data_IF_129423076611
#
_entry.id   IF_129423076611
#
_cell.length_a   1.000
_cell.length_b   1.000
_cell.length_c   1.000
_cell.angle_alpha   90.00
_cell.angle_beta   90.00
_cell.angle_gamma   90.00
#
_symmetry.space_group_name_H-M   'P 1'
#
loop_
_entity.id
_entity.type
_entity.pdbx_description
1 polymer ?
#
# COMPACT_ATOMS: atom_id res chain seq x y z
N UNK A 1 -5.31 -8.03 -17.89
CA UNK A 1 -4.37 -8.38 -16.76
C UNK A 1 -3.71 -9.62 -17.67
N UNK A 2 -2.22 -9.50 -17.30
CA UNK A 2 -1.42 -10.73 -17.76
C UNK A 2 -0.92 -11.65 -16.46
N UNK A 3 -1.19 -13.26 -16.52
CA UNK A 3 -0.87 -13.75 -15.38
C UNK A 3 0.22 -14.76 -15.05
N UNK A 4 1.34 -14.76 -14.69
CA UNK A 4 2.83 -15.37 -14.85
C UNK A 4 3.03 -15.77 -13.59
N UNK A 5 3.07 -17.56 -14.10
CA UNK A 5 3.07 -18.42 -13.02
C UNK A 5 4.93 -18.62 -12.86
N UNK A 6 5.04 -18.39 -11.89
CA UNK A 6 6.91 -18.26 -11.40
C UNK A 6 6.70 -19.75 -10.60
N UNK A 7 5.41 -20.33 -9.95
CA UNK A 7 6.02 -21.40 -9.12
C UNK A 7 5.91 -22.95 -10.63
N UNK A 8 5.69 -22.56 -11.27
CA UNK A 8 5.83 -23.31 -12.47
C UNK A 8 6.71 -24.35 -12.66
N UNK A 9 7.83 -23.98 -12.26
CA UNK A 9 8.69 -25.30 -12.11
C UNK A 9 8.58 -26.14 -11.03
N UNK A 10 8.45 -25.54 -10.12
CA UNK A 10 7.87 -26.43 -9.16
C UNK A 10 6.49 -27.08 -9.39
N UNK A 11 5.96 -27.29 -10.15
CA UNK A 11 4.57 -27.55 -10.63
C UNK A 11 3.51 -27.11 -9.52
N UNK A 12 3.66 -25.54 -9.61
CA UNK A 12 2.54 -25.33 -8.38
C UNK A 12 1.38 -24.61 -9.64
N UNK A 13 0.50 -24.52 -9.19
CA UNK A 13 -0.75 -24.16 -10.06
C UNK A 13 -0.25 -22.18 -9.45
N UNK A 14 -0.81 -21.34 -10.48
CA UNK A 14 -1.04 -19.83 -10.38
C UNK A 14 -1.91 -19.45 -9.56
N UNK A 15 -1.58 -18.44 -8.52
CA UNK A 15 -2.05 -17.93 -7.48
C UNK A 15 -3.82 -17.03 -7.85
N UNK A 16 -4.56 -17.44 -7.68
CA UNK A 16 -6.27 -17.17 -7.89
C UNK A 16 -5.96 -15.11 -6.96
N UNK A 17 -5.42 -14.48 -8.50
CA UNK A 17 -5.64 -13.04 -7.62
C UNK A 17 -7.06 -12.39 -7.14
N UNK A 18 -8.12 -13.10 -7.30
CA UNK A 18 -9.43 -12.69 -6.79
C UNK A 18 -9.45 -12.97 -5.61
N UNK A 19 -9.26 -14.07 -5.34
CA UNK A 19 -9.13 -14.73 -4.15
C UNK A 19 -8.05 -14.06 -2.93
N UNK A 20 -7.04 -13.59 -3.82
CA UNK A 20 -6.04 -12.37 -3.14
C UNK A 20 -6.37 -10.57 -2.56
N UNK A 21 -7.72 -10.50 -3.59
CA UNK A 21 -8.23 -8.68 -3.38
C UNK A 21 -9.55 -9.15 -2.69
N UNK A 22 -10.07 -10.36 -2.08
CA UNK A 22 -11.06 -10.86 -1.10
C UNK A 22 -10.36 -10.50 0.01
N UNK A 23 -9.38 -10.92 0.35
CA UNK A 23 -7.88 -11.13 1.58
C UNK A 23 -8.09 -10.05 1.74
N UNK A 24 -7.46 -8.79 0.88
CA UNK A 24 -7.19 -7.32 1.16
C UNK A 24 -8.23 -6.48 1.39
N UNK A 25 -9.45 -6.70 1.16
CA UNK A 25 -10.72 -5.93 1.09
C UNK A 25 -10.87 -6.36 2.66
N UNK A 26 -11.23 -7.92 2.83
CA UNK A 26 -11.52 -8.00 4.16
C UNK A 26 -10.44 -7.94 5.14
N UNK A 27 -9.65 -6.78 5.07
CA UNK A 27 -8.59 -6.21 5.62
C UNK A 27 -7.85 -7.73 6.43
N UNK A 28 -7.69 -8.83 6.36
CA UNK A 28 -7.42 -9.81 7.35
C UNK A 28 -5.65 -9.65 6.75
N UNK A 29 -5.92 -9.92 8.58
CA UNK A 29 -4.23 -9.80 9.21
C UNK A 29 -3.71 -10.85 8.72
N UNK A 30 -2.32 -11.13 8.87
CA UNK A 30 -1.63 -12.58 9.33
C UNK A 30 -2.38 -13.27 10.68
N UNK A 31 -2.29 -14.90 10.47
CA UNK A 31 -2.91 -15.49 12.15
C UNK A 31 -2.06 -14.56 13.23
N UNK A 32 -2.96 -14.92 14.01
CA UNK A 32 -2.79 -14.10 15.61
C UNK A 32 -1.00 -14.96 16.20
N UNK A 33 -0.73 -16.03 15.61
CA UNK A 33 0.62 -16.82 15.90
C UNK A 33 1.52 -16.74 14.40
N UNK A 34 1.17 -15.63 13.68
CA UNK A 34 1.80 -15.59 12.27
C UNK A 34 3.10 -14.70 13.55
N UNK A 35 4.22 -14.47 12.92
CA UNK A 35 5.63 -14.02 13.41
C UNK A 35 5.15 -12.40 13.40
N UNK A 36 4.50 -12.46 12.29
CA UNK A 36 4.82 -10.83 11.40
C UNK A 36 3.12 -9.94 11.97
N UNK A 37 3.20 -9.14 13.21
CA UNK A 37 2.35 -7.82 12.67
C UNK A 37 2.03 -7.42 11.64
N UNK A 38 0.43 -6.95 10.56
CA UNK A 38 0.31 -6.26 9.52
C UNK A 38 0.49 -4.95 9.37
N UNK A 39 1.70 -5.28 8.99
CA UNK A 39 3.07 -3.67 8.90
C UNK A 39 2.97 -3.54 7.35
N UNK A 40 2.35 -2.16 6.88
CA UNK A 40 2.39 -2.14 5.20
C UNK A 40 3.94 -1.58 5.04
N UNK A 41 4.58 -2.14 4.25
CA UNK A 41 5.92 -1.04 3.66
C UNK A 41 6.38 -0.83 2.59
N UNK A 42 6.27 0.59 2.38
CA UNK A 42 6.31 1.46 1.75
C UNK A 42 8.07 1.45 0.99
N UNK A 43 8.19 1.35 -0.09
CA UNK A 43 9.91 1.49 -0.90
C UNK A 43 9.77 2.54 -1.76
N UNK A 44 10.50 3.55 -1.69
CA UNK A 44 10.40 4.79 -2.92
C UNK A 44 11.87 5.05 -3.21
N UNK A 45 12.15 5.87 -3.75
CA UNK A 45 13.61 5.76 -5.03
C UNK A 45 14.01 6.84 -4.23
N UNK A 46 15.03 7.40 -3.45
CA UNK A 46 15.68 8.46 -3.41
C UNK A 46 16.60 8.91 -4.43
N UNK A 47 17.41 9.96 -4.24
CA UNK A 47 17.76 11.16 -5.31
C UNK A 47 19.04 10.22 -6.10
N UNK A 48 19.97 9.55 -4.80
CA UNK A 48 20.71 8.94 -5.54
C UNK A 48 20.55 7.36 -6.23
N UNK A 49 19.31 7.08 -5.78
CA UNK A 49 19.12 5.80 -6.82
C UNK A 49 18.57 4.90 -5.85
N UNK A 50 19.58 4.83 -4.56
CA UNK A 50 19.32 3.70 -3.70
C UNK A 50 17.70 3.84 -3.30
N UNK A 51 16.94 2.46 -2.32
CA UNK A 51 16.01 2.32 -1.98
C UNK A 51 15.94 3.02 -1.07
N UNK A 52 14.32 3.31 -0.56
CA UNK A 52 13.97 4.15 0.49
C UNK A 52 12.94 3.25 1.39
N UNK A 53 12.71 1.73 2.17
CA UNK A 53 11.85 1.87 2.73
C UNK A 53 11.33 2.43 3.95
N UNK A 54 9.97 2.09 4.82
CA UNK A 54 9.65 2.63 5.45
C UNK A 54 7.79 2.19 5.98
N UNK A 55 7.99 1.98 7.05
CA UNK A 55 6.49 1.61 7.17
C UNK A 55 5.41 2.53 7.01
N UNK A 56 4.18 2.20 6.35
CA UNK A 56 3.20 3.28 6.39
C UNK A 56 1.64 2.89 6.96
N UNK A 57 0.70 3.59 7.48
CA UNK A 57 -0.56 3.11 7.76
C UNK A 57 -1.62 2.78 6.66
N UNK A 58 -0.95 2.57 5.34
CA UNK A 58 -1.64 2.16 4.24
C UNK A 58 -2.95 1.43 4.57
N UNK A 59 -3.85 1.74 3.50
CA UNK A 59 -5.19 1.38 3.30
C UNK A 59 -5.34 0.80 1.78
N UNK A 60 -5.82 -0.75 1.69
CA UNK A 60 -6.52 -1.03 0.46
C UNK A 60 -7.54 -0.61 0.37
N UNK A 61 -8.19 0.18 -0.48
CA UNK A 61 -9.22 0.90 -0.59
C UNK A 61 -9.12 0.77 -2.78
N UNK A 62 -10.76 0.21 -3.26
CA UNK A 62 -10.44 0.52 -4.68
C UNK A 62 -9.75 -0.49 -5.54
N UNK A 63 -9.19 -1.23 -5.26
CA UNK A 63 -8.31 -2.18 -5.88
C UNK A 63 -6.63 -1.50 -6.10
N UNK A 64 -6.31 -0.63 -5.11
CA UNK A 64 -5.03 -0.06 -4.76
C UNK A 64 -4.97 0.40 -3.10
N UNK A 65 -3.29 0.72 -3.24
CA UNK A 65 -3.01 0.80 -1.62
C UNK A 65 -3.14 2.37 -1.32
N UNK A 66 -3.56 3.39 -0.89
CA UNK A 66 -3.44 4.46 -0.46
C UNK A 66 -2.69 4.72 0.75
N UNK A 67 -1.86 6.03 0.86
CA UNK A 67 -0.97 6.44 1.94
C UNK A 67 -0.93 7.53 2.15
N UNK A 68 -0.75 8.14 3.26
CA UNK A 68 -0.29 9.85 3.57
C UNK A 68 0.95 10.04 4.06
N UNK A 69 1.25 11.16 3.25
CA UNK A 69 2.48 11.63 3.97
C UNK A 69 2.73 13.34 3.90
N UNK A 70 3.52 13.53 4.85
CA UNK A 70 3.98 14.77 4.93
C UNK A 70 5.20 15.41 3.80
N UNK A 71 4.82 16.57 3.04
CA UNK A 71 5.53 16.78 1.80
C UNK A 71 6.99 16.82 2.36
N UNK A 72 7.51 17.41 3.47
CA UNK A 72 8.54 17.30 3.86
C UNK A 72 9.29 15.98 4.29
N UNK A 73 8.82 14.86 4.71
CA UNK A 73 9.61 13.76 4.64
C UNK A 73 9.93 13.08 3.43
N UNK A 74 11.16 12.31 3.68
CA UNK A 74 11.95 11.60 2.56
C UNK A 74 11.62 11.27 1.48
N UNK A 75 10.02 9.98 2.09
CA UNK A 75 9.49 9.11 1.73
C UNK A 75 8.30 10.60 0.45
N UNK A 76 7.84 11.21 1.45
CA UNK A 76 7.15 12.33 -0.05
C UNK A 76 7.86 13.41 -0.45
N UNK A 77 8.93 13.62 -0.17
CA UNK A 77 10.27 14.17 -1.48
C UNK A 77 10.39 13.20 -2.58
N UNK A 78 10.88 12.13 -1.97
CA UNK A 78 10.78 10.95 -3.41
C UNK A 78 9.69 10.74 -4.73
N UNK A 79 8.69 10.88 -3.74
CA UNK A 79 7.80 10.58 -4.36
C UNK A 79 6.93 11.70 -5.63
N UNK A 80 7.10 12.70 -5.07
CA UNK A 80 7.45 14.08 -5.42
C UNK A 80 7.89 14.15 -6.60
N UNK A 81 9.57 13.75 -6.78
CA UNK A 81 10.34 13.80 -7.89
C UNK A 81 10.32 12.31 -9.17
N UNK A 82 10.20 11.04 -8.06
CA UNK A 82 10.21 9.80 -8.49
C UNK A 82 8.81 9.15 -8.13
N UNK A 83 7.86 9.11 -9.22
CA UNK A 83 6.67 8.99 -8.35
C UNK A 83 6.47 6.50 -8.55
N UNK A 84 8.01 6.19 -8.88
CA UNK A 84 7.55 5.18 -8.67
C UNK A 84 8.26 4.48 -7.23
N UNK A 85 7.07 3.14 -6.91
CA UNK A 85 7.43 3.02 -5.62
C UNK A 85 6.65 1.36 -5.69
N UNK A 86 7.15 0.41 -4.14
CA UNK A 86 6.60 -0.48 -4.15
C UNK A 86 5.91 -0.77 -2.76
N UNK A 87 4.98 -1.77 -2.30
CA UNK A 87 4.41 -1.78 -1.16
C UNK A 87 4.38 -3.05 -0.96
N UNK A 88 4.62 -3.94 -0.21
CA UNK A 88 4.49 -4.82 0.67
C UNK A 88 3.94 -5.25 1.84
N UNK A 89 3.33 -6.52 1.88
CA UNK A 89 2.13 -6.08 3.30
C UNK A 89 1.92 -7.80 3.44
N UNK A 90 1.54 -8.38 4.61
CA UNK A 90 1.45 -10.19 5.02
C UNK A 90 0.16 -9.89 5.27
N UNK A 91 -0.90 -10.58 4.42
CA UNK A 91 -2.13 -10.75 4.50
C UNK A 91 -2.36 -12.75 5.26
N UNK A 92 -3.73 -12.74 5.35
CA UNK A 92 -3.88 -14.40 5.78
C UNK A 92 -3.50 -14.89 4.56
N UNK A 93 -2.25 -16.37 5.49
CA UNK A 93 -1.63 -16.99 4.24
C UNK A 93 -0.77 -16.74 3.27
N UNK A 94 -0.82 -15.22 2.68
CA UNK A 94 0.07 -14.68 1.28
C UNK A 94 1.05 -13.66 2.02
N UNK A 95 1.83 -13.53 1.09
CA UNK A 95 2.71 -12.25 1.11
C UNK A 95 2.38 -11.33 -0.18
N UNK A 96 2.06 -10.23 -0.27
CA UNK A 96 1.73 -9.53 -1.53
C UNK A 96 2.48 -8.45 -2.02
N UNK A 97 2.94 -7.87 -2.81
CA UNK A 97 3.99 -7.01 -3.09
C UNK A 97 3.27 -6.08 -4.66
N UNK A 98 3.18 -5.18 -4.53
CA UNK A 98 2.42 -4.06 -5.56
C UNK A 98 3.57 -3.24 -6.08
N UNK A 99 3.80 -3.22 -7.42
CA UNK A 99 4.79 -1.97 -7.84
C UNK A 99 4.28 -1.07 -8.71
N UNK A 100 4.18 -0.07 -8.32
CA UNK A 100 3.05 0.69 -9.63
C UNK A 100 3.65 2.30 -9.20
N UNK A 101 3.23 3.47 -9.25
CA UNK A 101 3.24 4.84 -8.98
C UNK A 101 2.69 5.40 -8.62
N UNK A 102 3.21 6.37 -7.19
CA UNK A 102 2.43 6.64 -6.38
C UNK A 102 2.05 8.29 -6.98
N UNK A 103 0.63 8.55 -6.87
CA UNK A 103 -0.27 9.22 -7.62
C UNK A 103 -0.49 10.65 -6.25
N UNK A 104 -0.12 12.27 -6.35
CA UNK A 104 -0.86 12.94 -5.11
C UNK A 104 -2.50 12.68 -6.12
N UNK A 105 -3.01 12.70 -4.53
CA UNK A 105 -4.56 12.74 -5.25
C UNK A 105 -4.98 14.10 -4.30
N UNK A 106 -5.61 15.45 -4.81
CA UNK A 106 -6.05 16.70 -4.30
C UNK A 106 -7.66 16.89 -4.98
N UNK A 107 -8.13 15.88 -5.45
CA UNK A 107 -9.67 16.37 -5.51
C UNK A 107 -10.44 15.96 -4.08
N UNK A 108 -11.26 16.87 -3.67
CA UNK A 108 -11.85 16.86 -2.64
C UNK A 108 -12.48 15.96 -2.00
N UNK A 109 -13.34 15.27 -2.94
CA UNK A 109 -13.99 14.54 -3.04
C UNK A 109 -13.20 12.97 -2.91
N UNK A 110 -12.54 12.63 -3.24
CA UNK A 110 -11.41 11.69 -3.52
C UNK A 110 -10.67 11.42 -1.66
N UNK A 111 -10.53 13.17 -1.71
CA UNK A 111 -9.40 12.92 0.05
C UNK A 111 -10.62 12.89 1.01
N UNK A 112 -11.93 13.68 0.98
CA UNK A 112 -12.54 13.22 1.72
C UNK A 112 -13.35 11.51 1.93
N UNK A 113 -13.51 11.14 0.81
CA UNK A 113 -13.27 9.31 0.78
C UNK A 113 -12.55 8.65 1.64
N UNK A 114 -11.36 9.16 1.48
CA UNK A 114 -10.00 8.39 1.67
C UNK A 114 -9.83 8.69 3.30
N UNK A 115 -9.89 9.97 3.66
CA UNK A 115 -10.00 9.88 5.11
C UNK A 115 -10.57 9.82 6.10
N UNK A 116 -11.93 9.53 5.37
CA UNK A 116 -13.76 8.67 6.25
C UNK A 116 -13.21 7.21 6.35
N UNK A 117 -12.20 6.29 5.22
CA UNK A 117 -11.48 5.03 5.31
C UNK A 117 -10.89 4.77 6.48
N UNK A 118 -9.91 6.00 7.10
CA UNK A 118 -8.94 5.79 7.41
C UNK A 118 -9.21 6.25 8.96
N UNK A 119 -10.38 6.99 9.09
CA UNK A 119 -11.31 7.57 10.70
C UNK A 119 -12.12 6.09 10.74
N UNK A 120 -12.47 5.23 10.16
CA UNK A 120 -13.15 4.02 9.88
C UNK A 120 -12.50 2.53 10.56
N UNK A 121 -10.96 2.68 9.99
CA UNK A 121 -9.85 2.30 10.59
C UNK A 121 -9.51 2.65 11.92
N UNK A 122 -10.03 3.62 12.09
CA UNK A 122 -9.43 4.00 14.09
C UNK A 122 -8.24 5.61 13.86
N UNK A 123 -7.99 5.77 13.08
CA UNK A 123 -7.19 6.92 12.81
C UNK A 123 -8.27 8.10 12.63
N UNK A 124 -8.33 9.38 13.44
CA UNK A 124 -9.30 10.08 12.98
C UNK A 124 -8.73 10.86 11.72
N UNK A 125 -8.31 10.83 10.73
CA UNK A 125 -8.33 11.78 9.84
C UNK A 125 -9.41 12.50 9.38
N UNK A 126 -9.49 13.66 8.97
CA UNK A 126 -10.35 14.28 8.12
C UNK A 126 -9.64 15.54 7.20
N UNK A 127 -10.25 15.70 5.58
CA UNK A 127 -9.93 16.47 5.15
C UNK A 127 -9.06 18.19 5.85
N UNK A 128 -8.47 18.71 4.68
CA UNK A 128 -7.60 20.04 5.67
C UNK A 128 -8.83 20.99 5.04
N UNK A 129 -9.19 21.91 5.29
CA UNK A 129 -9.45 23.25 5.10
C UNK A 129 -9.36 23.20 3.58
N UNK A 130 -8.63 23.31 3.21
CA UNK A 130 -8.33 23.11 1.49
C UNK A 130 -9.33 22.16 0.91
N UNK A 131 -9.24 21.15 1.21
CA UNK A 131 -9.43 19.81 0.63
C UNK A 131 -8.69 18.99 0.22
N UNK A 132 -7.92 19.42 -0.04
CA UNK A 132 -6.57 18.84 -1.01
C UNK A 132 -5.75 18.03 -0.05
N UNK A 133 -5.49 17.99 1.22
CA UNK A 133 -4.87 17.15 2.06
C UNK A 133 -5.45 16.62 3.17
N UNK A 134 -5.01 15.94 3.87
CA UNK A 134 -6.04 15.84 5.57
C UNK A 134 -4.84 16.26 6.49
N UNK A 135 -5.65 16.34 7.90
CA UNK A 135 -5.48 17.01 9.33
C UNK A 135 -5.98 15.18 10.15
N UNK A 136 -5.42 15.69 11.18
CA UNK A 136 -5.47 14.50 12.19
C UNK A 136 -4.74 15.31 13.46
N UNK A 137 -5.69 14.88 14.97
CA UNK A 137 -5.39 15.13 16.17
C UNK A 137 -4.00 14.83 16.28
N UNK A 138 -3.45 13.23 15.75
CA UNK A 138 -2.07 13.23 15.83
C UNK A 138 -1.81 11.82 14.33
N UNK A 139 -0.44 11.57 14.16
CA UNK A 139 0.02 11.01 13.25
C UNK A 139 1.16 10.48 13.77
N UNK A 140 1.88 9.39 12.75
CA UNK A 140 3.12 8.33 12.72
C UNK A 140 4.03 9.55 13.15
N UNK A 141 5.00 9.01 13.83
CA UNK A 141 6.22 10.63 14.10
C UNK A 141 7.02 10.72 13.03
N UNK A 142 7.46 11.83 12.82
CA UNK A 142 8.59 12.19 11.91
C UNK A 142 7.02 12.57 10.67
N UNK A 143 6.08 12.39 10.21
CA UNK A 143 5.67 13.31 9.73
C UNK A 143 5.62 14.99 9.01
N UNK A 144 6.06 15.60 10.00
CA UNK A 144 5.79 16.54 10.30
C UNK A 144 4.29 17.13 10.25
N UNK A 145 3.96 18.69 10.96
CA UNK A 145 2.28 19.04 10.88
C UNK A 145 1.94 18.82 9.44
N UNK A 146 1.01 18.71 9.80
CA UNK A 146 -0.73 19.06 8.86
C UNK A 146 -0.40 20.21 8.13
N UNK A 147 -1.19 20.56 7.19
CA UNK A 147 -1.83 19.11 5.90
C UNK A 147 -0.57 18.36 5.50
N UNK A 148 -1.15 17.43 5.53
CA UNK A 148 -0.53 15.79 4.75
C UNK A 148 -1.16 15.68 3.49
N UNK A 149 -0.14 14.86 2.49
CA UNK A 149 -0.40 15.10 1.12
C UNK A 149 -1.34 13.36 1.15
N UNK A 150 -2.52 12.81 0.57
CA UNK A 150 -2.99 11.90 -0.12
C UNK A 150 -1.83 11.19 -1.04
N UNK A 151 -1.79 9.82 -1.15
CA UNK A 151 -1.12 9.20 -2.24
C UNK A 151 -1.78 7.83 -2.52
N UNK A 152 -2.08 7.62 -4.08
CA UNK A 152 -2.81 6.43 -4.10
C UNK A 152 -1.65 5.83 -5.51
N UNK A 153 -1.68 4.55 -4.91
CA UNK A 153 -0.66 3.79 -6.18
C UNK A 153 -1.44 3.13 -7.06
N UNK A 154 -0.76 4.03 -8.20
CA UNK A 154 -1.77 2.94 -9.55
C UNK A 154 -0.56 1.72 -10.01
N UNK A 155 -1.18 0.98 -9.51
CA UNK A 155 -0.76 -0.37 -9.67
C UNK A 155 -0.42 -1.03 -10.90
N UNK A 156 1.10 -1.21 -11.29
CA UNK A 156 1.81 -1.51 -12.34
C UNK A 156 1.99 -3.56 -12.63
N UNK A 157 2.05 -4.26 -11.99
CA UNK A 157 2.10 -5.27 -11.07
C UNK A 157 1.68 -5.58 -10.11
N UNK A 158 1.78 -7.04 -9.39
CA UNK A 158 1.60 -7.60 -8.11
C UNK A 158 2.19 -8.84 -8.40
N UNK A 159 3.38 -9.15 -7.25
CA UNK A 159 3.88 -10.66 -6.95
C UNK A 159 3.31 -10.66 -5.75
N UNK A 160 2.72 -12.25 -5.70
CA UNK A 160 2.22 -12.95 -4.42
C UNK A 160 2.86 -13.90 -4.21
N UNK A 161 3.09 -14.53 -3.23
CA UNK A 161 3.39 -15.70 -2.86
C UNK A 161 2.14 -16.18 -1.61
N UNK A 162 2.11 -17.22 -1.56
CA UNK A 162 1.19 -18.15 -0.88
C UNK A 162 1.91 -18.79 0.49
N UNK A 163 1.71 -18.85 1.44
CA UNK A 163 2.64 -19.34 2.79
C UNK A 163 2.47 -20.31 3.21
N UNK A 164 1.34 -20.92 2.76
CA UNK A 164 0.91 -22.81 2.86
C UNK A 164 0.95 -23.32 1.83
N UNK A 165 1.02 -24.26 2.09
CA UNK A 165 0.93 -25.66 1.41
C UNK A 165 -0.29 -25.77 0.34
N UNK A 166 0.04 -26.06 -0.62
CA UNK A 166 1.05 -26.74 -1.76
C UNK A 166 2.12 -25.44 -1.72
N UNK A 167 1.58 -24.04 -1.37
CA UNK A 167 2.58 -23.03 -1.90
C UNK A 167 1.84 -22.31 -2.95
N UNK A 168 2.54 -21.23 -3.55
CA UNK A 168 2.57 -21.02 -4.72
C UNK A 168 3.05 -18.98 -5.22
N UNK A 169 3.72 -19.36 -6.28
CA UNK A 169 4.24 -17.72 -6.39
C UNK A 169 3.64 -17.30 -8.04
N UNK A 170 3.27 -16.47 -8.09
CA UNK A 170 2.48 -15.74 -9.56
C UNK A 170 2.57 -13.93 -9.26
N UNK A 171 3.02 -13.39 -10.56
CA UNK A 171 3.04 -12.39 -10.91
C UNK A 171 2.10 -11.70 -11.60
N UNK A 172 1.17 -10.57 -11.60
CA UNK A 172 0.34 -9.97 -12.45
C UNK A 172 0.79 -9.22 -12.71
N UNK A 173 0.67 -8.88 -14.17
CA UNK A 173 0.60 -7.38 -14.41
C UNK A 173 -0.27 -6.78 -14.81
N UNK A 174 -0.80 -5.42 -15.20
CA UNK A 174 -2.52 -4.62 -15.15
C UNK A 174 -2.46 -3.57 -16.41
#
# INVERSE_FOLDING_TARGET
>A
METINLGEADGLPPVDWAAVVEKLDAGSAPRPDAANARTTWLCTVNEDGSPHVTAVGALWVDGAFWFQTGAGTRKGRNVARDPRCSVAVSIHDADVVIEGAAVRVTEPGAVARIAEAWADNGWPAEPDESGSGITAPFNAPSQGPPPWNVYRIEPRSATVVLATEPGGLTRFRF
#
